data_IF_248638376208
#
_entry.id   IF_248638376208
#
_cell.length_a   1.000
_cell.length_b   1.000
_cell.length_c   1.000
_cell.angle_alpha   90.00
_cell.angle_beta   90.00
_cell.angle_gamma   90.00
#
_symmetry.space_group_name_H-M   'P 1'
#
loop_
_entity.id
_entity.type
_entity.pdbx_description
1 polymer ?
#
# COMPACT_ATOMS: atom_id res chain seq x y z
N UNK A 1 5.99 -16.70 10.81
CA UNK A 1 7.15 -15.76 10.29
C UNK A 1 6.80 -14.93 9.08
N UNK A 2 6.34 -13.68 9.31
CA UNK A 2 6.05 -12.80 8.26
C UNK A 2 7.11 -12.90 7.04
N UNK A 3 6.72 -13.16 5.56
CA UNK A 3 7.90 -13.30 4.80
C UNK A 3 8.12 -11.77 3.73
N UNK A 4 8.74 -11.46 2.93
CA UNK A 4 8.54 -9.99 1.79
C UNK A 4 8.25 -11.28 0.68
N UNK A 5 7.30 -10.79 -0.24
CA UNK A 5 6.83 -11.33 -1.55
C UNK A 5 7.29 -10.23 -2.07
N UNK A 6 7.29 -9.33 -2.00
CA UNK A 6 7.35 -8.29 -3.00
C UNK A 6 7.97 -6.95 -2.39
N UNK A 7 8.36 -6.06 -3.00
CA UNK A 7 8.86 -4.65 -2.76
C UNK A 7 8.70 -3.38 -3.73
N UNK A 8 7.90 -2.65 -3.38
CA UNK A 8 7.50 -1.67 -4.22
C UNK A 8 8.29 -0.74 -3.61
N UNK A 9 9.28 0.24 -4.45
CA UNK A 9 9.52 1.60 -4.02
C UNK A 9 8.86 2.86 -4.83
N UNK A 10 9.16 4.00 -4.22
CA UNK A 10 8.15 4.98 -4.69
C UNK A 10 9.25 5.86 -4.21
N UNK A 11 9.28 7.06 -5.08
CA UNK A 11 9.92 8.36 -4.95
C UNK A 11 8.95 9.55 -4.64
N UNK A 12 9.10 9.88 -3.17
CA UNK A 12 8.27 11.09 -3.33
C UNK A 12 8.62 12.21 -3.17
N UNK A 13 8.23 13.35 -4.13
CA UNK A 13 9.15 14.78 -4.50
C UNK A 13 9.39 15.31 -2.95
N UNK A 14 8.44 15.22 -1.76
CA UNK A 14 8.88 15.60 -0.86
C UNK A 14 10.01 15.15 -0.05
N UNK A 15 10.40 13.61 -0.21
CA UNK A 15 11.11 12.84 0.45
C UNK A 15 12.60 13.50 0.15
N UNK A 16 12.66 13.94 -0.41
CA UNK A 16 14.12 14.38 -0.26
C UNK A 16 15.26 13.49 -0.97
N UNK A 17 14.34 12.98 -2.35
CA UNK A 17 14.69 12.11 -3.02
C UNK A 17 14.92 10.46 -2.63
N UNK A 18 14.69 10.22 -1.27
CA UNK A 18 15.14 8.90 -0.43
C UNK A 18 14.00 8.33 -0.95
N UNK A 19 13.60 6.95 -1.11
CA UNK A 19 12.54 5.89 -1.82
C UNK A 19 11.98 5.56 -0.59
N UNK A 20 10.95 5.20 -0.51
CA UNK A 20 9.77 4.69 0.39
C UNK A 20 9.75 3.43 -0.27
N UNK A 21 9.35 2.65 0.53
CA UNK A 21 9.14 1.08 0.43
C UNK A 21 7.83 0.51 0.90
N UNK A 22 6.91 0.15 -0.19
CA UNK A 22 6.20 -0.76 0.50
C UNK A 22 6.16 -2.13 0.45
N UNK A 23 6.26 -2.91 1.28
CA UNK A 23 6.21 -4.36 1.12
C UNK A 23 5.18 -5.47 1.66
N UNK A 24 4.74 -6.34 -0.11
CA UNK A 24 3.52 -7.29 0.01
C UNK A 24 4.43 -8.34 1.28
N UNK A 25 3.62 -8.69 2.04
CA UNK A 25 3.91 -9.90 2.86
C UNK A 25 3.13 -11.42 2.68
N UNK A 26 3.71 -12.51 3.15
CA UNK A 26 2.18 -13.46 2.91
C UNK A 26 1.69 -13.41 4.17
N UNK A 27 1.72 -13.35 4.91
CA UNK A 27 0.78 -12.78 6.63
C UNK A 27 1.45 -11.62 7.25
N UNK A 28 0.13 -10.95 7.58
CA UNK A 28 0.96 -9.78 8.60
C UNK A 28 1.84 -10.18 9.51
N UNK A 29 2.75 -9.32 10.30
CA UNK A 29 3.22 -9.20 11.78
C UNK A 29 2.44 -9.37 12.82
N UNK A 30 2.18 -10.56 13.44
CA UNK A 30 1.76 -10.39 14.99
C UNK A 30 2.12 -9.09 16.01
N UNK A 31 1.56 -8.31 16.36
CA UNK A 31 1.38 -7.44 17.39
C UNK A 31 1.03 -8.01 18.45
N UNK A 32 2.21 -8.55 19.08
CA UNK A 32 2.30 -8.83 20.87
C UNK A 32 3.30 -8.26 20.88
N UNK A 33 3.05 -7.30 22.18
CA UNK A 33 4.21 -6.40 22.64
C UNK A 33 4.77 -6.82 23.81
N UNK A 34 6.58 -6.56 23.75
CA UNK A 34 7.23 -6.36 25.39
C UNK A 34 7.01 -5.34 25.63
N UNK A 35 6.81 -5.03 27.32
CA UNK A 35 6.47 -3.63 27.92
C UNK A 35 8.16 -3.28 28.26
N UNK A 36 8.51 -1.99 28.43
CA UNK A 36 9.56 -1.48 28.75
C UNK A 36 9.46 -0.04 29.14
N UNK A 37 8.86 0.23 30.40
CA UNK A 37 8.40 1.70 31.12
C UNK A 37 7.25 1.83 30.39
N UNK A 38 7.65 2.62 29.12
CA UNK A 38 6.63 3.64 28.93
C UNK A 38 6.56 3.22 27.60
N UNK A 39 7.50 2.14 26.82
CA UNK A 39 7.33 1.74 25.61
C UNK A 39 7.00 0.57 25.73
N UNK A 40 6.23 0.20 24.42
CA UNK A 40 5.53 -1.45 24.05
C UNK A 40 6.18 -1.50 22.55
N UNK A 41 6.93 -2.60 22.94
CA UNK A 41 7.70 -3.10 21.50
C UNK A 41 7.32 -4.06 20.91
N UNK A 42 6.58 -4.86 19.88
CA UNK A 42 6.75 -5.72 18.95
C UNK A 42 6.99 -6.15 18.22
N UNK A 43 7.62 -7.75 18.05
CA UNK A 43 8.71 -7.68 17.11
C UNK A 43 8.31 -9.36 16.65
N UNK A 44 7.74 -9.35 15.42
CA UNK A 44 7.89 -10.49 14.74
C UNK A 44 8.83 -10.72 13.47
N UNK A 45 9.86 -11.62 13.77
CA UNK A 45 10.78 -12.18 12.58
C UNK A 45 11.43 -10.42 11.96
N UNK A 46 11.33 -9.66 12.28
CA UNK A 46 12.74 -8.49 11.79
C UNK A 46 11.56 -7.61 11.43
N UNK A 47 9.86 -7.57 11.72
CA UNK A 47 9.21 -6.61 11.75
C UNK A 47 9.10 -6.06 13.27
N UNK A 48 8.33 -4.48 13.22
CA UNK A 48 8.26 -4.24 14.46
C UNK A 48 7.41 -3.05 14.71
N UNK A 49 6.87 -2.53 15.77
CA UNK A 49 5.79 -1.68 15.89
C UNK A 49 6.52 -1.10 17.36
N UNK A 50 6.27 -0.09 17.09
CA UNK A 50 6.99 0.74 18.44
C UNK A 50 5.48 1.56 18.57
N UNK A 51 5.34 1.54 20.42
CA UNK A 51 4.14 2.17 21.10
C UNK A 51 4.98 3.57 21.87
N UNK A 52 4.62 4.10 22.45
CA UNK A 52 4.64 4.65 23.29
C UNK A 52 3.82 4.94 24.26
N UNK A 53 3.03 4.78 25.48
CA UNK A 53 2.23 5.40 25.71
C UNK A 53 2.54 5.50 28.03
N UNK A 54 1.48 6.37 28.45
CA UNK A 54 1.50 6.19 29.99
C UNK A 54 -0.17 6.09 30.25
N UNK A 55 -0.06 5.83 31.21
CA UNK A 55 -1.37 5.64 31.92
C UNK A 55 -1.92 7.24 32.02
N UNK A 56 -3.01 7.26 31.69
CA UNK A 56 -3.93 8.90 31.82
C UNK A 56 -4.84 8.79 31.90
N UNK A 57 -5.52 9.79 32.32
CA UNK A 57 -6.84 10.25 32.35
C UNK A 57 -7.89 10.91 31.16
N UNK A 58 -6.81 10.68 29.99
CA UNK A 58 -7.57 11.56 29.03
C UNK A 58 -8.19 10.88 28.34
N UNK A 59 -9.52 11.23 27.52
CA UNK A 59 -10.45 11.16 26.71
C UNK A 59 -9.97 11.22 24.88
N UNK A 60 -9.01 10.52 25.01
CA UNK A 60 -8.50 10.17 23.41
C UNK A 60 -9.16 9.95 22.32
N UNK A 61 -9.21 9.53 21.57
CA UNK A 61 -10.41 8.65 20.15
C UNK A 61 -11.63 8.97 21.11
N UNK A 62 -12.25 10.27 21.39
CA UNK A 62 -13.66 10.28 22.29
C UNK A 62 -13.84 9.57 22.79
N UNK A 63 -13.40 9.73 24.27
CA UNK A 63 -13.44 8.34 25.35
C UNK A 63 -13.50 6.98 24.76
N UNK A 64 -13.09 6.57 23.88
CA UNK A 64 -12.90 5.36 23.08
C UNK A 64 -11.65 4.64 24.04
N UNK A 65 -11.92 3.10 25.09
CA UNK A 65 -11.03 3.00 25.55
C UNK A 65 -10.53 1.36 24.77
N UNK A 66 -8.93 0.94 24.55
CA UNK A 66 -8.98 0.02 24.01
C UNK A 66 -7.60 -0.68 24.92
N UNK A 67 -7.24 -2.16 24.73
CA UNK A 67 -6.44 -3.22 25.32
C UNK A 67 -5.44 -3.42 24.38
N UNK A 68 -4.12 -3.47 24.84
CA UNK A 68 -2.82 -3.95 24.36
C UNK A 68 -2.38 -5.30 25.17
N UNK A 69 -2.53 -6.12 23.85
CA UNK A 69 -1.84 -7.16 24.45
C UNK A 69 -0.40 -7.45 24.70
N UNK A 70 0.01 -8.21 26.45
CA UNK A 70 1.48 -8.51 26.59
C UNK A 70 1.75 -9.77 26.10
N UNK A 71 3.26 -9.62 25.94
CA UNK A 71 3.94 -11.18 25.97
C UNK A 71 3.84 -12.23 26.74
N UNK A 72 3.93 -11.11 28.54
CA UNK A 72 3.33 -12.00 29.86
C UNK A 72 2.14 -11.98 29.61
N UNK A 73 1.17 -12.03 28.89
CA UNK A 73 -0.44 -12.79 29.15
C UNK A 73 -0.61 -11.42 29.54
N UNK A 74 -0.26 -10.69 30.05
CA UNK A 74 -1.06 -9.23 30.52
C UNK A 74 -1.71 -8.19 29.66
N UNK A 75 -2.31 -7.71 30.20
CA UNK A 75 -3.45 -6.36 29.15
C UNK A 75 -2.95 -5.01 29.41
N UNK A 76 -2.27 -4.20 28.89
CA UNK A 76 -2.21 -2.84 28.86
C UNK A 76 -3.51 -2.02 28.71
N UNK A 77 -4.52 -1.32 29.08
CA UNK A 77 -5.72 -0.70 29.12
C UNK A 77 -5.10 0.88 29.09
N UNK A 78 -6.06 1.34 27.31
CA UNK A 78 -5.47 2.17 26.89
C UNK A 78 -6.47 3.47 26.77
N UNK A 79 -6.78 4.51 28.05
CA UNK A 79 -7.30 5.04 27.80
C UNK A 79 -6.51 6.83 27.19
N UNK A 80 -6.57 6.74 26.31
CA UNK A 80 -6.29 7.76 25.09
C UNK A 80 -4.80 8.35 24.86
N UNK A 81 -3.33 7.57 25.62
CA UNK A 81 -2.30 8.19 25.93
C UNK A 81 -1.55 7.01 25.12
N UNK A 82 -1.77 6.39 24.07
CA UNK A 82 -0.52 5.42 23.20
C UNK A 82 -0.67 5.94 21.52
N UNK A 83 0.91 6.37 21.89
CA UNK A 83 1.01 6.98 20.26
C UNK A 83 2.11 6.30 20.05
N UNK A 84 2.21 6.17 18.17
CA UNK A 84 3.46 5.71 17.53
C UNK A 84 4.85 6.32 17.77
N UNK A 85 5.63 5.61 17.93
CA UNK A 85 6.95 6.47 18.71
C UNK A 85 8.16 5.55 17.83
N UNK A 86 9.48 6.09 18.44
CA UNK A 86 10.45 5.40 18.49
C UNK A 86 10.86 4.41 19.19
N UNK A 87 11.61 3.53 18.91
CA UNK A 87 11.80 2.54 20.05
C UNK A 87 12.79 3.02 21.32
N UNK A 88 13.34 3.62 21.32
CA UNK A 88 13.73 4.63 22.65
C UNK A 88 15.11 4.41 23.09
N UNK A 89 15.63 3.28 22.09
CA UNK A 89 16.72 2.92 22.78
C UNK A 89 16.75 1.06 23.16
N UNK A 90 15.86 0.59 23.25
CA UNK A 90 15.53 -0.80 23.33
C UNK A 90 15.65 -1.37 22.31
N UNK A 91 15.64 -1.11 20.90
CA UNK A 91 16.24 -1.51 19.78
C UNK A 91 17.85 -1.15 19.34
N UNK A 92 18.31 -2.23 19.94
CA UNK A 92 20.08 -1.76 19.11
C UNK A 92 20.05 -1.75 17.26
N UNK A 93 19.06 -3.25 16.87
CA UNK A 93 18.79 -2.86 15.19
C UNK A 93 18.36 -1.99 14.50
N UNK A 94 18.91 -1.30 13.74
CA UNK A 94 18.56 -0.35 12.45
C UNK A 94 17.22 -0.76 12.21
N UNK A 95 16.14 -0.27 12.33
CA UNK A 95 15.20 -0.52 11.62
C UNK A 95 14.50 0.95 10.94
N UNK A 96 14.18 0.78 9.68
CA UNK A 96 13.22 1.81 8.34
C UNK A 96 11.74 1.41 8.69
N UNK A 97 11.07 2.72 8.45
CA UNK A 97 9.51 2.47 8.27
C UNK A 97 9.39 2.76 6.69
N UNK A 98 8.30 1.56 6.91
CA UNK A 98 7.28 1.19 5.59
C UNK A 98 6.16 0.72 5.59
N UNK A 99 5.53 0.90 4.25
CA UNK A 99 4.36 0.40 4.08
C UNK A 99 4.12 -0.83 3.96
N UNK A 100 3.30 -1.47 4.78
CA UNK A 100 2.63 -3.50 4.69
C UNK A 100 1.80 -3.50 4.32
N UNK A 101 1.39 -4.33 3.77
CA UNK A 101 -0.01 -5.40 3.63
C UNK A 101 0.53 -6.19 3.24
N UNK A 102 -0.69 -7.59 2.64
CA UNK A 102 -1.09 -8.80 2.31
C UNK A 102 -1.90 -8.76 1.36
N UNK A 103 -1.50 -9.65 0.10
CA UNK A 103 -2.86 -9.31 -0.93
C UNK A 103 -3.86 -9.39 -0.61
N UNK A 104 -4.21 -10.25 0.47
CA UNK A 104 -5.70 -9.94 0.85
C UNK A 104 -6.22 -8.99 0.86
N UNK A 105 -5.32 -8.32 1.72
CA UNK A 105 -5.48 -6.75 2.17
C UNK A 105 -5.98 -5.52 1.10
N UNK A 106 -4.96 -6.04 0.13
CA UNK A 106 -4.85 -5.23 -1.15
C UNK A 106 -6.10 -5.02 -1.73
N UNK A 107 -6.64 -6.31 -2.23
CA UNK A 107 -7.47 -6.40 -2.50
C UNK A 107 -8.79 -6.30 -2.19
N UNK A 108 -8.79 -5.77 -0.99
CA UNK A 108 -10.19 -5.38 0.16
C UNK A 108 -10.17 -3.78 -0.37
N UNK A 109 -9.02 -3.24 0.05
CA UNK A 109 -8.56 -1.67 0.19
C UNK A 109 -6.79 -1.74 -0.47
N UNK A 110 -6.94 -0.74 -1.34
CA UNK A 110 -5.55 -0.45 -2.10
C UNK A 110 -4.93 0.10 -1.15
N UNK A 111 -4.11 0.06 -0.11
CA UNK A 111 -3.46 0.99 1.18
C UNK A 111 -2.81 -0.35 1.71
N UNK A 112 -1.23 0.62 2.13
CA UNK A 112 -0.79 -0.12 2.84
C UNK A 112 -0.51 0.08 4.37
N UNK A 113 -0.30 -0.05 5.21
CA UNK A 113 -0.23 0.11 6.31
C UNK A 113 1.29 0.97 6.93
N UNK A 114 1.23 1.42 7.66
CA UNK A 114 2.62 2.26 8.29
C UNK A 114 3.17 0.92 9.14
N UNK A 115 4.60 0.47 8.78
CA UNK A 115 5.17 -0.64 10.01
C UNK A 115 6.89 -0.27 10.00
N UNK A 116 7.57 -1.12 10.38
CA UNK A 116 8.30 -0.98 10.69
C UNK A 116 9.37 -2.26 10.55
N UNK A 117 10.08 -2.31 9.87
CA UNK A 117 11.10 -3.64 9.49
C UNK A 117 12.26 -3.12 9.79
N UNK A 118 13.91 -4.35 9.96
CA UNK A 118 14.86 -4.37 10.32
C UNK A 118 15.36 -3.70 8.98
N UNK A 119 16.26 -3.23 9.05
CA UNK A 119 17.27 -2.68 7.92
C UNK A 119 18.14 -3.52 6.88
N UNK A 120 18.46 -4.79 7.96
CA UNK A 120 18.91 -5.68 7.03
C UNK A 120 18.43 -6.79 6.74
N UNK A 121 16.63 -7.38 7.09
CA UNK A 121 15.56 -7.92 6.76
C UNK A 121 15.27 -7.50 5.22
N UNK A 122 14.94 -6.20 5.14
CA UNK A 122 15.00 -5.78 3.90
C UNK A 122 15.74 -5.40 2.71
N UNK A 123 17.42 -5.54 3.32
CA UNK A 123 18.52 -5.41 2.37
C UNK A 123 18.91 -6.76 1.72
N UNK A 124 18.36 -7.74 2.49
CA UNK A 124 18.14 -9.18 1.97
C UNK A 124 17.28 -9.37 0.96
N UNK A 125 16.77 -8.75 1.05
CA UNK A 125 15.27 -9.04 0.24
C UNK A 125 16.09 -8.37 -1.13
N UNK A 126 16.28 -6.82 -1.52
CA UNK A 126 16.68 -6.17 -2.46
C UNK A 126 17.97 -6.43 -2.68
N UNK A 127 18.76 -7.15 -2.33
CA UNK A 127 19.79 -7.72 -2.28
C UNK A 127 19.50 -9.01 -3.40
N UNK A 128 18.86 -9.67 -3.62
CA UNK A 128 18.02 -10.57 -4.23
C UNK A 128 17.25 -10.96 -4.84
N UNK A 129 16.64 -9.85 -4.90
CA UNK A 129 15.54 -9.21 -5.69
C UNK A 129 15.68 -7.78 -6.47
N UNK A 130 14.97 -7.97 -7.36
CA UNK A 130 14.53 -6.61 -8.30
C UNK A 130 13.06 -6.19 -7.64
N UNK A 131 13.35 -4.87 -6.85
CA UNK A 131 11.92 -3.46 -6.43
C UNK A 131 11.16 -3.29 -7.67
N UNK A 132 9.62 -3.97 -7.18
CA UNK A 132 8.72 -2.83 -8.32
C UNK A 132 8.57 -1.35 -8.57
N UNK A 133 8.50 -0.54 -9.54
CA UNK A 133 8.58 0.53 -9.57
C UNK A 133 6.82 0.63 -9.59
N UNK A 134 6.08 0.14 -9.93
CA UNK A 134 4.94 0.01 -9.79
C UNK A 134 3.85 0.32 -8.97
N UNK A 135 3.79 1.35 -8.02
CA UNK A 135 2.61 0.94 -6.76
C UNK A 135 1.53 0.73 -6.85
N UNK A 136 1.00 0.51 -8.26
CA UNK A 136 -0.58 0.29 -8.53
C UNK A 136 -0.29 -1.41 -9.15
N UNK A 137 0.55 -1.91 -9.11
CA UNK A 137 0.73 -3.33 -9.06
C UNK A 137 -0.42 -4.59 -9.02
N UNK A 138 -0.78 -4.42 -7.55
CA UNK A 138 -1.85 -5.02 -7.44
C UNK A 138 -3.53 -4.50 -7.01
N UNK A 139 -3.19 -3.46 -7.44
CA UNK A 139 -4.46 -2.94 -7.38
C UNK A 139 -5.41 -3.37 -8.81
N UNK A 140 -6.93 -4.03 -8.38
CA UNK A 140 -7.19 -4.27 -9.62
C UNK A 140 -8.07 -3.04 -9.98
N UNK A 141 -8.44 -2.22 -9.54
CA UNK A 141 -8.73 -0.95 -10.38
C UNK A 141 -7.74 -0.32 -11.34
N UNK A 142 -6.30 -0.62 -11.07
CA UNK A 142 -5.51 -0.71 -12.52
C UNK A 142 -5.02 -1.65 -13.25
N UNK A 143 -6.13 -2.09 -13.91
CA UNK A 143 -6.12 -3.22 -15.23
C UNK A 143 -6.52 -2.55 -16.26
N UNK A 144 -6.27 -2.92 -17.35
CA UNK A 144 -7.01 -2.75 -18.68
C UNK A 144 -8.47 -3.70 -18.35
N UNK A 145 -8.37 -4.78 -18.34
CA UNK A 145 -9.95 -5.56 -17.47
C UNK A 145 -11.18 -4.31 -17.30
N UNK A 146 -10.08 -3.83 -15.70
CA UNK A 146 -11.05 -2.83 -14.84
C UNK A 146 -11.56 -1.60 -15.65
N UNK A 147 -10.39 -0.83 -16.45
CA UNK A 147 -11.05 0.06 -17.07
C UNK A 147 -12.02 0.00 -17.93
N UNK A 148 -12.25 -1.53 -18.99
CA UNK A 148 -12.71 -1.84 -19.79
C UNK A 148 -14.03 -1.83 -19.63
N UNK A 149 -14.51 -2.64 -18.18
CA UNK A 149 -15.71 -2.50 -17.52
C UNK A 149 -15.96 -1.31 -17.08
N UNK A 150 -15.02 -0.59 -17.00
CA UNK A 150 -15.29 0.49 -15.87
C UNK A 150 -16.21 1.88 -17.19
N UNK A 151 -15.81 1.72 -18.31
CA UNK A 151 -15.66 2.51 -19.56
C UNK A 151 -16.57 2.27 -20.57
N UNK A 152 -18.13 2.19 -20.54
CA UNK A 152 -19.15 1.88 -21.56
C UNK A 152 -19.30 2.53 -22.73
N UNK A 153 -19.14 3.99 -22.60
CA UNK A 153 -18.65 4.96 -23.76
C UNK A 153 -17.81 5.82 -23.64
N UNK A 154 -17.56 6.22 -25.22
CA UNK A 154 -17.00 7.01 -25.50
C UNK A 154 -17.05 9.36 -25.30
N UNK A 155 -16.49 9.60 -24.72
CA UNK A 155 -16.78 11.11 -24.53
C UNK A 155 -16.71 11.96 -25.90
N UNK A 156 -16.45 11.22 -26.97
CA UNK A 156 -16.36 12.48 -28.35
C UNK A 156 -17.28 11.72 -29.30
N UNK A 157 -18.32 12.12 -30.11
CA UNK A 157 -18.95 11.67 -30.81
C UNK A 157 -17.82 11.69 -32.23
N UNK A 158 -17.82 10.73 -33.00
CA UNK A 158 -16.81 10.49 -34.08
C UNK A 158 -17.24 10.05 -35.43
N UNK A 159 -17.22 10.40 -36.43
CA UNK A 159 -17.90 9.84 -37.78
C UNK A 159 -17.21 8.22 -37.96
N UNK A 160 -17.53 8.05 -39.33
CA UNK A 160 -16.73 6.75 -39.69
C UNK A 160 -15.53 6.61 -40.23
N UNK A 161 -15.56 7.70 -40.93
CA UNK A 161 -14.24 7.72 -41.60
C UNK A 161 -13.21 8.04 -40.49
N UNK A 162 -13.22 8.73 -39.41
CA UNK A 162 -12.56 8.76 -38.18
C UNK A 162 -11.95 7.41 -37.36
N UNK A 163 -12.91 6.95 -37.08
CA UNK A 163 -13.45 5.57 -36.60
C UNK A 163 -12.57 4.12 -37.17
N UNK A 164 -12.51 4.42 -38.47
CA UNK A 164 -11.59 3.71 -39.00
C UNK A 164 -10.29 4.16 -38.87
N UNK A 165 -9.72 5.02 -38.95
CA UNK A 165 -8.86 5.63 -38.96
C UNK A 165 -7.71 5.04 -37.70
N UNK A 166 -8.91 5.75 -36.38
CA UNK A 166 -8.58 5.46 -35.30
C UNK A 166 -8.35 3.83 -34.94
N UNK A 167 -9.45 2.72 -35.05
CA UNK A 167 -9.13 1.29 -34.89
C UNK A 167 -7.93 0.97 -35.52
N UNK A 168 -7.27 1.38 -36.80
CA UNK A 168 -5.92 0.66 -37.33
C UNK A 168 -5.05 1.26 -36.42
N UNK A 169 -5.38 2.09 -35.52
CA UNK A 169 -3.95 2.43 -34.69
C UNK A 169 -3.95 1.50 -33.16
N UNK A 170 -5.37 0.43 -32.91
CA UNK A 170 -5.39 -0.33 -32.02
C UNK A 170 -6.21 0.57 -30.51
N UNK A 171 -6.70 2.04 -31.09
CA UNK A 171 -7.98 2.73 -30.00
C UNK A 171 -9.08 2.25 -30.34
N UNK A 172 -10.03 1.93 -29.06
CA UNK A 172 -11.51 1.40 -28.64
C UNK A 172 -12.04 2.24 -29.50
N UNK A 173 -12.86 1.87 -29.71
CA UNK A 173 -14.52 2.30 -30.72
C UNK A 173 -15.50 2.10 -29.53
N UNK A 174 -16.43 3.21 -29.71
CA UNK A 174 -17.60 2.69 -28.77
C UNK A 174 -18.57 3.09 -29.49
N UNK A 175 -19.73 2.43 -29.49
CA UNK A 175 -20.85 2.79 -29.75
C UNK A 175 -22.14 2.52 -28.76
N UNK A 176 -22.78 3.20 -29.38
CA UNK A 176 -24.01 3.27 -28.24
C UNK A 176 -25.50 2.47 -29.01
N UNK A 177 -27.02 2.23 -28.49
CA UNK A 177 -27.71 1.63 -29.51
C UNK A 177 -28.12 2.40 -30.15
N UNK A 178 -27.67 3.09 -30.94
CA UNK A 178 -28.10 3.36 -32.03
C UNK A 178 -27.16 3.64 -32.58
N UNK A 179 -25.97 3.25 -32.55
CA UNK A 179 -25.14 2.93 -33.61
C UNK A 179 -24.19 4.26 -33.33
N UNK A 180 -24.67 5.18 -32.92
CA UNK A 180 -23.13 6.33 -33.18
C UNK A 180 -22.30 5.70 -32.26
N UNK A 181 -21.15 6.19 -33.17
CA UNK A 181 -19.78 5.69 -32.77
C UNK A 181 -19.19 6.88 -32.05
N UNK A 182 -18.41 6.77 -30.67
CA UNK A 182 -18.13 7.80 -29.62
C UNK A 182 -16.33 7.18 -29.49
N UNK A 183 -15.47 7.90 -28.74
CA UNK A 183 -14.04 7.70 -28.89
C UNK A 183 -13.75 8.68 -27.72
N UNK A 184 -13.21 7.80 -26.42
CA UNK A 184 -13.04 8.89 -25.20
C UNK A 184 -10.71 8.71 -25.38
N UNK A 185 -10.43 10.03 -25.51
CA UNK A 185 -8.58 10.22 -25.08
C UNK A 185 -8.67 9.94 -24.05
N UNK A 186 -9.20 10.39 -22.85
CA UNK A 186 -8.96 9.99 -21.53
C UNK A 186 -8.86 8.34 -21.37
N UNK A 187 -9.56 7.94 -21.94
CA UNK A 187 -9.70 6.21 -21.88
C UNK A 187 -8.41 5.65 -22.60
N UNK A 188 -8.08 6.32 -23.47
CA UNK A 188 -6.58 5.23 -24.49
C UNK A 188 -5.65 6.35 -23.53
N UNK A 189 -5.29 7.30 -23.09
CA UNK A 189 -4.41 7.80 -22.41
C UNK A 189 -4.08 6.81 -21.04
N UNK A 190 -5.37 6.40 -20.34
CA UNK A 190 -5.15 5.76 -19.30
C UNK A 190 -4.59 4.29 -19.38
N UNK A 191 -5.06 3.51 -20.48
CA UNK A 191 -5.03 2.25 -20.81
C UNK A 191 -3.75 1.99 -21.22
N UNK A 192 -3.30 3.42 -22.21
CA UNK A 192 -1.43 3.15 -22.44
C UNK A 192 -0.86 3.59 -20.83
N UNK A 193 -1.24 4.75 -20.19
CA UNK A 193 -0.46 4.23 -18.87
C UNK A 193 -0.50 2.84 -17.96
N UNK A 194 -1.38 2.47 -17.62
CA UNK A 194 -1.40 1.55 -17.26
C UNK A 194 -0.26 0.16 -18.21
N UNK A 195 -0.74 -0.28 -19.32
CA UNK A 195 0.11 -0.97 -20.17
C UNK A 195 1.58 -0.94 -19.69
N UNK A 196 2.04 0.55 -19.97
CA UNK A 196 3.69 1.30 -19.63
C UNK A 196 3.72 0.74 -18.44
N UNK A 197 3.17 0.93 -17.16
CA UNK A 197 2.74 0.95 -15.89
C UNK A 197 3.05 -1.03 -15.47
N UNK A 198 2.92 -2.06 -16.22
CA UNK A 198 3.02 -2.91 -16.39
C UNK A 198 4.29 -3.84 -17.04
N UNK A 199 4.63 -2.79 -17.92
CA UNK A 199 5.97 -3.34 -18.46
C UNK A 199 7.38 -3.43 -17.87
N UNK A 200 7.14 -2.30 -16.98
CA UNK A 200 8.29 -2.22 -15.70
C UNK A 200 8.35 -3.31 -14.65
#
# INVERSE_FOLDING_TARGET
>A
MPKIIDVIVQYSPYGGGKPHYCLVLDVMPKKVYARHGQYFIAHDDGFYDFLSGRAGKGDAFAGREFHIQIDDGTTFHCQGQVWSSGHGGHVSERTVEVGIATLEELAKCYVFFGGTVSAAKLQAWLDSNTPSGNYRKYDRKHTVEWLDSVYTSGTRPICAKRARQLRRRGVRIFKDDAGRRSWSPYYERRKAEIIKANAQ
#
